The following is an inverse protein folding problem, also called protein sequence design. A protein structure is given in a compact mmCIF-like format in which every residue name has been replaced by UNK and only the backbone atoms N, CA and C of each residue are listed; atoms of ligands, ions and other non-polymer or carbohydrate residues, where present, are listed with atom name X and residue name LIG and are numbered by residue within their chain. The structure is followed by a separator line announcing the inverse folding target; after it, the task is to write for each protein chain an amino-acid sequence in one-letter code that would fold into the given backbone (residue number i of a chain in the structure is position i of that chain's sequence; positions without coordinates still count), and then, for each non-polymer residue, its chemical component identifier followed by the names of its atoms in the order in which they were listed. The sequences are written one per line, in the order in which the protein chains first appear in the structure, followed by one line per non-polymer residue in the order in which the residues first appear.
data_IF_337372613915
#
_entry.id   IF_337372613915
#
_cell.length_a   1.000
_cell.length_b   1.000
_cell.length_c   1.000
_cell.angle_alpha   90.00
_cell.angle_beta   90.00
_cell.angle_gamma   90.00
#
_symmetry.space_group_name_H-M   'P 1'
#
loop_
_entity.id
_entity.type
_entity.pdbx_description
1 polymer ?
#
# COMPACT_ATOMS: atom_id res chain seq x y z
N UNK A 1 -8.90 8.68 18.65
CA UNK A 1 -8.41 8.75 17.70
C UNK A 1 -7.42 8.04 16.85
N UNK A 2 -7.18 6.84 17.07
CA UNK A 2 -6.21 6.32 17.19
C UNK A 2 -5.93 5.48 15.96
N UNK A 3 -7.08 6.06 14.66
CA UNK A 3 -6.94 5.89 12.91
C UNK A 3 -6.09 7.03 12.76
N UNK A 4 -5.70 8.74 13.04
CA UNK A 4 -4.98 9.23 12.53
C UNK A 4 -3.44 8.72 12.65
N UNK A 5 -2.94 7.92 13.94
CA UNK A 5 -1.40 7.53 13.60
C UNK A 5 -1.13 6.02 12.66
N UNK A 6 -2.32 5.55 12.57
CA UNK A 6 -2.79 4.02 12.43
C UNK A 6 -2.19 4.34 10.71
N UNK A 7 -3.14 5.13 10.46
CA UNK A 7 -3.12 5.61 8.59
C UNK A 7 -1.97 6.79 8.37
N UNK A 8 -1.56 7.24 9.26
CA UNK A 8 -0.21 8.04 9.35
C UNK A 8 0.99 7.82 9.08
N UNK A 9 1.07 6.51 10.07
CA UNK A 9 2.63 6.01 10.55
C UNK A 9 2.80 4.55 9.91
N UNK A 10 1.82 3.81 10.40
CA UNK A 10 1.86 2.25 10.47
C UNK A 10 1.59 2.08 8.73
N UNK A 11 0.38 2.63 8.08
CA UNK A 11 0.35 2.31 6.88
C UNK A 11 1.25 2.61 5.52
N UNK A 12 2.11 3.68 5.85
CA UNK A 12 3.04 3.96 4.95
C UNK A 12 4.53 2.35 5.30
N UNK A 13 4.57 2.37 6.72
CA UNK A 13 5.32 1.63 7.04
C UNK A 13 5.50 0.23 6.34
N UNK A 14 4.30 -0.11 6.39
CA UNK A 14 3.35 -1.74 5.31
C UNK A 14 3.67 -1.46 4.35
N UNK A 15 2.99 -0.46 3.69
CA UNK A 15 3.38 -0.09 2.15
C UNK A 15 4.30 -0.27 1.70
N UNK A 16 5.74 0.13 2.38
CA UNK A 16 7.00 0.56 1.47
C UNK A 16 7.42 -0.90 1.91
N UNK A 17 7.39 -1.54 3.15
CA UNK A 17 8.02 -3.02 3.54
C UNK A 17 7.42 -4.23 2.41
N UNK A 18 5.61 -4.13 2.38
CA UNK A 18 5.49 -5.12 1.51
C UNK A 18 5.62 -4.96 -0.36
N UNK A 19 6.01 -3.42 -0.47
CA UNK A 19 6.00 -3.44 -1.90
C UNK A 19 8.07 -3.69 -2.33
N UNK A 20 8.53 -3.16 -1.17
CA UNK A 20 10.45 -3.95 -1.39
C UNK A 20 10.04 -5.31 -1.03
N UNK A 21 9.79 -5.97 -0.35
CA UNK A 21 9.87 -7.17 -0.25
C UNK A 21 8.57 -8.25 -1.17
N UNK A 22 8.12 -7.46 -2.15
CA UNK A 22 7.28 -8.20 -3.55
C UNK A 22 7.78 -8.06 -4.60
N UNK A 23 8.77 -6.92 -4.38
CA UNK A 23 9.68 -6.26 -5.48
C UNK A 23 11.24 -6.94 -5.57
N UNK A 24 11.22 -7.28 -4.78
CA UNK A 24 13.32 -7.87 -4.31
C UNK A 24 12.80 -8.95 -4.25
N UNK A 25 12.15 -10.06 -3.27
CA UNK A 25 11.73 -11.61 -3.12
C UNK A 25 11.13 -12.07 -3.95
N UNK A 26 10.02 -11.54 -4.28
CA UNK A 26 8.65 -12.33 -5.28
C UNK A 26 9.05 -12.18 -6.72
N UNK A 27 9.69 -11.04 -7.30
CA UNK A 27 10.05 -10.77 -8.43
C UNK A 27 8.50 -10.08 -9.20
N UNK A 28 7.37 -9.96 -8.66
CA UNK A 28 6.31 -9.55 -9.01
C UNK A 28 5.67 -8.52 -8.62
N UNK A 29 6.21 -7.69 -9.45
CA UNK A 29 5.50 -5.85 -8.64
C UNK A 29 4.44 -5.67 -9.27
N UNK A 30 3.71 -6.41 -9.28
CA UNK A 30 1.96 -5.92 -9.21
C UNK A 30 1.40 -6.78 -7.70
N UNK A 31 1.97 -7.61 -7.36
CA UNK A 31 1.22 -8.59 -6.27
C UNK A 31 0.94 -7.32 -4.67
N UNK A 32 2.08 -6.69 -4.38
CA UNK A 32 2.37 -5.51 -3.58
C UNK A 32 1.32 -4.42 -3.41
N UNK A 33 1.12 -3.87 -4.25
CA UNK A 33 0.43 -3.22 -4.84
C UNK A 33 -0.99 -3.61 -5.22
N UNK A 34 -1.46 -4.76 -5.75
CA UNK A 34 -2.72 -5.23 -5.42
C UNK A 34 -3.08 -5.41 -3.86
N UNK A 35 -2.07 -6.73 -3.13
CA UNK A 35 -1.98 -6.49 -1.66
C UNK A 35 -2.57 -5.28 -0.84
N UNK A 36 -2.00 -4.40 -1.04
CA UNK A 36 -2.34 -3.15 -0.35
C UNK A 36 -3.66 -2.50 -1.00
N UNK A 37 -3.56 -2.52 -2.15
CA UNK A 37 -5.21 -2.12 -2.40
C UNK A 37 -6.62 -2.74 -1.82
N UNK A 38 -6.59 -4.11 -1.79
CA UNK A 38 -7.33 -5.30 -1.58
C UNK A 38 -7.27 -5.26 0.08
N UNK A 39 -6.07 -4.99 0.67
CA UNK A 39 -6.26 -5.25 1.97
C UNK A 39 -6.72 -3.89 2.61
N UNK A 40 -6.67 -2.30 2.28
CA UNK A 40 -6.93 -1.30 2.15
C UNK A 40 -8.21 -0.96 2.17
N UNK A 41 -8.86 -1.35 1.09
CA UNK A 41 -10.37 -1.16 0.74
C UNK A 41 -10.92 -1.94 1.54
N UNK A 42 -10.88 -3.27 1.75
CA UNK A 42 -11.47 -4.01 2.90
C UNK A 42 -11.48 -3.18 4.85
N UNK A 43 -10.58 -2.85 4.60
CA UNK A 43 -10.32 -1.70 6.02
C UNK A 43 -11.40 -0.94 5.80
N UNK A 44 -11.26 -0.16 4.53
CA UNK A 44 -12.54 1.12 4.44
C UNK A 44 -13.57 0.58 3.97
N UNK A 45 -14.19 -0.51 4.36
CA UNK A 45 -15.81 -0.98 4.64
C UNK A 45 -15.62 -1.06 5.84
N UNK A 46 -14.80 -1.81 6.71
CA UNK A 46 -14.94 -2.71 8.37
C UNK A 46 -15.31 -2.09 9.27
N UNK A 47 -13.99 -0.90 8.88
CA UNK A 47 -13.98 0.32 9.86
C UNK A 47 -14.87 1.29 10.04
N UNK A 48 -16.09 1.95 8.83
CA UNK A 48 -16.62 2.82 9.38
C UNK A 48 -17.77 1.99 9.77
N UNK A 49 -18.40 0.76 10.24
CA UNK A 49 -19.62 -0.39 10.18
C UNK A 49 -19.16 -0.16 11.85
N UNK A 50 -17.88 -0.53 12.41
CA UNK A 50 -17.42 -0.63 13.98
C UNK A 50 -17.39 0.55 14.34
N UNK A 51 -17.16 1.74 14.02
CA UNK A 51 -16.30 2.89 14.43
C UNK A 51 -17.00 4.54 14.08
N UNK A 52 -18.11 4.23 13.11
CA UNK A 52 -18.43 5.19 12.76
C UNK A 52 -17.63 6.78 11.92
N UNK A 53 -16.88 6.07 11.53
CA UNK A 53 -15.46 6.66 10.72
C UNK A 53 -15.91 7.11 9.31
N UNK A 54 -16.44 8.09 8.92
CA UNK A 54 -15.88 8.70 7.56
C UNK A 54 -15.42 7.29 6.40
N UNK A 55 -16.13 6.86 5.63
CA UNK A 55 -14.91 5.95 4.72
C UNK A 55 -14.53 6.85 3.47
N UNK A 56 -14.56 8.16 2.98
CA UNK A 56 -14.02 8.86 1.95
C UNK A 56 -12.50 8.69 1.99
N UNK A 57 -12.23 9.47 3.54
CA UNK A 57 -11.05 9.71 4.06
C UNK A 57 -10.42 8.27 4.15
N UNK A 58 -11.01 7.44 4.26
CA UNK A 58 -9.87 6.15 4.32
C UNK A 58 -10.07 5.70 3.08
N UNK A 59 -10.75 5.95 1.74
CA UNK A 59 -11.02 5.50 0.75
C UNK A 59 -9.52 6.22 -0.12
N UNK A 60 -9.77 7.55 0.26
CA UNK A 60 -8.64 8.20 0.22
C UNK A 60 -7.00 7.71 -0.11
N UNK A 61 -6.75 7.20 1.54
CA UNK A 61 -5.58 6.65 2.03
C UNK A 61 -5.50 5.66 1.35
N UNK A 62 -6.25 4.73 1.27
CA UNK A 62 -5.76 3.12 0.59
C UNK A 62 -5.77 3.62 -1.01
N UNK A 63 -6.32 4.37 -1.36
CA UNK A 63 -5.94 4.77 -3.39
C UNK A 63 -4.75 5.47 -3.59
N UNK A 64 -3.63 6.31 -2.24
CA UNK A 64 -2.66 6.83 -1.73
C UNK A 64 -1.83 5.72 -1.95
N UNK A 65 -2.00 5.27 -0.91
CA UNK A 65 -0.56 3.75 -0.69
C UNK A 65 -0.76 3.06 -1.60
N UNK A 66 -1.74 2.84 -2.27
CA UNK A 66 -1.86 1.78 -3.57
C UNK A 66 -1.06 2.42 -5.25
N UNK A 67 -0.91 3.58 -5.09
CA UNK A 67 -0.03 4.39 -6.08
C UNK A 67 1.44 4.28 -5.76
N UNK A 68 1.31 4.98 -4.46
CA UNK A 68 2.76 4.99 -3.86
C UNK A 68 3.78 3.55 -4.01
N UNK A 69 2.97 2.43 -3.31
CA UNK A 69 2.88 0.85 -3.69
C UNK A 69 3.44 0.76 -5.19
N UNK A 70 2.41 1.41 -6.31
CA UNK A 70 2.86 0.70 -7.63
C UNK A 70 4.09 1.95 -8.04
N UNK A 71 4.80 2.82 -7.72
CA UNK A 71 5.38 3.50 -7.88
C UNK A 71 6.72 2.94 -7.65
N UNK A 72 6.94 2.46 -5.81
CA UNK A 72 8.07 1.96 -5.46
C UNK A 72 8.19 0.36 -6.23
N UNK A 73 7.22 -0.57 -6.87
CA UNK A 73 7.86 -1.63 -7.78
C UNK A 73 7.92 -1.08 -9.06
N UNK A 74 7.57 -0.46 -9.82
CA UNK A 74 8.25 0.21 -11.32
C UNK A 74 9.72 0.79 -10.82
N UNK A 75 10.17 1.31 -10.11
CA UNK A 75 11.10 2.31 -9.87
C UNK A 75 12.54 0.73 -9.59
N UNK A 76 12.07 -0.30 -8.57
CA UNK A 76 12.53 -1.30 -8.54
C UNK A 76 12.88 -2.35 -9.82
N UNK A 77 11.91 -2.30 -10.88
CA UNK A 77 11.69 -3.08 -11.60
C UNK A 77 13.10 -2.56 -12.80
N UNK A 78 13.09 -0.61 -12.80
CA UNK A 78 13.37 -0.22 -13.52
C UNK A 78 15.24 -0.20 -13.35
N UNK A 79 15.00 -0.09 -11.75
CA UNK A 79 16.82 -0.48 -11.25
C UNK A 79 17.54 -1.62 -11.46
N UNK A 80 16.38 -2.92 -11.81
CA UNK A 80 16.95 -4.17 -11.61
C UNK A 80 16.72 -4.18 -13.32
N UNK A 81 16.38 -3.72 -13.90
CA UNK A 81 16.63 -4.01 -15.56
C UNK A 81 18.02 -3.64 -15.80
N UNK A 82 18.41 -2.21 -15.22
CA UNK A 82 19.56 -1.45 -15.39
C UNK A 82 20.69 -2.42 -14.82
N UNK A 83 20.59 -2.76 -13.99
CA UNK A 83 21.81 -3.62 -13.25
C UNK A 83 21.85 -4.91 -14.13
N UNK A 84 21.37 -5.43 -14.79
CA UNK A 84 21.54 -6.69 -15.63
C UNK A 84 21.83 -6.63 -16.96
N UNK A 85 22.28 -5.11 -17.59
CA UNK A 85 22.17 -4.82 -18.91
C UNK A 85 23.89 -3.95 -19.13
#
# INVERSE_FOLDING_TARGET
MWEIPFYAILMPIITVVLSLFGAMKLKNYYLAPLIIFVGLNVLTIVLPMVQNVGWTALFGWATFYTVVSLLISIIVKFAKTKAAA
#
